data_IF_500104331531
#
_entry.id   IF_500104331531
#
_cell.length_a   1.000
_cell.length_b   1.000
_cell.length_c   1.000
_cell.angle_alpha   90.00
_cell.angle_beta   90.00
_cell.angle_gamma   90.00
#
_symmetry.space_group_name_H-M   'P 1'
#
loop_
_entity.id
_entity.type
_entity.pdbx_description
1 polymer ?
#
# COMPACT_ATOMS: atom_id res chain seq x y z
N UNK A 1 82.71 64.71 37.97
CA UNK A 1 82.50 63.57 38.81
C UNK A 1 81.00 63.00 38.47
N UNK A 2 81.60 61.20 38.84
CA UNK A 2 80.02 60.61 37.86
C UNK A 2 79.91 59.81 39.68
N UNK A 3 78.66 59.03 39.17
CA UNK A 3 77.86 58.70 40.55
C UNK A 3 76.91 58.87 41.31
N UNK A 4 75.92 58.52 40.95
CA UNK A 4 74.78 57.16 40.89
C UNK A 4 73.79 56.97 40.32
N UNK A 5 73.67 55.92 39.80
CA UNK A 5 72.29 54.86 39.32
C UNK A 5 71.24 55.21 39.87
N UNK A 6 70.12 55.34 40.05
CA UNK A 6 68.87 54.78 40.77
C UNK A 6 67.59 53.59 39.63
N UNK A 7 68.09 52.83 39.69
CA UNK A 7 67.44 52.01 38.82
C UNK A 7 65.97 51.33 39.46
N UNK A 8 64.88 52.32 39.88
CA UNK A 8 63.50 52.26 40.20
C UNK A 8 62.66 52.50 38.89
N UNK A 9 62.68 52.61 38.05
CA UNK A 9 61.20 52.81 37.21
C UNK A 9 61.05 51.21 36.59
N UNK A 10 61.13 49.84 37.02
CA UNK A 10 60.40 48.84 36.18
C UNK A 10 59.38 48.25 37.09
N UNK A 11 58.42 49.45 37.02
CA UNK A 11 57.00 48.73 37.66
C UNK A 11 56.23 48.02 36.92
N UNK A 12 56.02 46.70 36.93
CA UNK A 12 54.86 46.07 36.99
C UNK A 12 53.94 46.77 36.05
N UNK A 13 53.57 45.81 34.87
CA UNK A 13 52.14 45.89 34.34
C UNK A 13 52.18 44.49 33.48
N UNK A 14 52.40 43.52 33.96
CA UNK A 14 52.27 42.10 32.81
C UNK A 14 50.78 41.56 33.23
N UNK A 15 49.81 42.46 33.07
CA UNK A 15 48.11 42.19 33.63
C UNK A 15 47.37 42.18 32.71
N UNK A 16 47.67 43.02 31.45
CA UNK A 16 46.77 43.34 31.03
C UNK A 16 46.69 42.41 29.20
N UNK A 17 47.84 41.95 28.96
CA UNK A 17 47.39 40.79 27.63
C UNK A 17 47.04 39.35 28.41
N UNK A 18 47.35 38.63 29.80
CA UNK A 18 46.54 37.75 29.73
C UNK A 18 44.78 37.73 29.48
N UNK A 19 44.59 38.79 30.31
CA UNK A 19 43.26 39.24 30.46
C UNK A 19 42.21 39.20 29.10
N UNK A 20 42.92 39.99 28.08
CA UNK A 20 42.17 40.40 26.54
C UNK A 20 42.41 38.84 26.04
N UNK A 21 43.42 37.60 26.26
CA UNK A 21 43.52 36.70 25.38
C UNK A 21 42.22 35.26 26.35
N UNK A 22 42.14 35.76 27.71
CA UNK A 22 41.49 34.84 28.49
C UNK A 22 39.96 34.99 27.86
N UNK A 23 39.53 36.45 27.68
CA UNK A 23 38.49 36.98 27.32
C UNK A 23 37.93 36.77 25.73
N UNK A 24 38.92 36.40 24.73
CA UNK A 24 38.92 35.94 23.81
C UNK A 24 38.58 34.59 23.54
N UNK A 25 39.10 34.19 24.35
CA UNK A 25 39.09 32.34 24.11
C UNK A 25 37.61 32.05 25.04
N UNK A 26 37.26 32.59 26.13
CA UNK A 26 35.96 32.63 26.61
C UNK A 26 35.06 32.56 25.99
N UNK A 27 34.73 34.10 24.99
CA UNK A 27 33.92 33.98 24.09
C UNK A 27 33.72 33.12 22.99
N UNK A 28 34.90 32.42 22.74
CA UNK A 28 35.06 31.07 21.64
C UNK A 28 33.78 30.06 22.24
N UNK A 29 34.34 29.68 23.23
CA UNK A 29 33.71 28.77 24.11
C UNK A 29 32.03 28.81 24.16
N UNK A 30 32.01 29.88 24.79
CA UNK A 30 30.22 30.25 24.79
C UNK A 30 30.14 30.11 23.34
N UNK A 31 30.71 31.05 22.49
CA UNK A 31 29.77 31.39 20.88
C UNK A 31 29.71 29.15 20.62
N UNK A 32 30.56 28.94 20.68
CA UNK A 32 30.65 27.55 20.62
C UNK A 32 29.49 26.38 20.71
N UNK A 33 29.32 26.48 22.40
CA UNK A 33 28.74 25.97 23.17
C UNK A 33 26.81 26.23 22.83
N UNK A 34 27.14 27.60 22.56
CA UNK A 34 25.54 28.21 22.14
C UNK A 34 25.29 27.60 20.35
N UNK A 35 26.28 28.02 19.47
CA UNK A 35 26.04 27.41 18.68
C UNK A 35 25.86 25.92 18.28
N UNK A 36 26.06 25.07 19.42
CA UNK A 36 25.83 23.67 19.64
C UNK A 36 24.53 23.31 19.88
N UNK A 37 24.50 24.10 20.97
CA UNK A 37 23.08 23.90 21.36
C UNK A 37 21.86 23.97 20.52
N UNK A 38 22.34 25.60 19.76
CA UNK A 38 21.08 26.15 18.65
C UNK A 38 21.51 24.93 17.43
N UNK A 39 22.43 24.05 16.87
CA UNK A 39 22.91 22.99 15.82
C UNK A 39 21.61 21.86 16.39
N UNK A 40 21.91 21.31 18.11
CA UNK A 40 21.43 20.50 18.07
C UNK A 40 19.95 20.67 18.52
N UNK A 41 19.03 21.93 18.62
CA UNK A 41 17.61 22.24 18.47
C UNK A 41 17.08 22.37 17.26
N UNK A 42 17.90 22.78 15.96
CA UNK A 42 17.76 22.73 15.07
C UNK A 42 17.45 21.17 14.73
N UNK A 43 18.48 20.60 14.62
CA UNK A 43 18.62 18.96 14.07
C UNK A 43 16.81 18.33 14.71
N UNK A 44 16.84 19.08 16.18
CA UNK A 44 15.80 17.75 16.56
C UNK A 44 14.15 18.43 16.15
N UNK A 45 14.11 20.01 15.93
CA UNK A 45 13.05 20.49 15.15
C UNK A 45 13.06 20.13 13.50
N UNK A 46 13.86 20.02 12.70
CA UNK A 46 14.41 19.20 11.35
C UNK A 46 13.57 17.73 11.64
N UNK A 47 14.15 17.06 12.71
CA UNK A 47 13.02 15.42 12.82
C UNK A 47 11.96 15.48 13.57
N UNK A 48 11.20 16.77 13.94
CA UNK A 48 10.41 16.55 14.57
C UNK A 48 9.55 16.53 13.25
N UNK A 49 9.84 18.21 12.39
CA UNK A 49 9.00 18.55 11.78
C UNK A 49 9.14 17.63 10.08
N UNK A 50 9.97 16.47 10.35
CA UNK A 50 10.74 15.44 9.03
C UNK A 50 9.00 14.54 9.63
N UNK A 51 8.74 13.81 11.19
CA UNK A 51 7.91 13.12 11.53
C UNK A 51 6.76 13.49 11.11
N UNK A 52 6.55 15.09 11.57
CA UNK A 52 5.18 15.35 11.29
C UNK A 52 4.59 15.19 9.74
N UNK A 53 5.42 16.14 9.11
CA UNK A 53 5.61 15.47 7.37
C UNK A 53 5.17 14.20 6.87
N UNK A 54 5.55 13.59 7.46
CA UNK A 54 5.37 11.84 7.09
C UNK A 54 4.20 11.50 7.81
N UNK A 55 3.74 11.79 9.32
CA UNK A 55 2.46 11.51 9.29
C UNK A 55 1.01 12.36 8.58
N UNK A 56 1.71 13.49 8.21
CA UNK A 56 0.50 14.28 7.21
C UNK A 56 0.47 13.52 6.13
N UNK A 57 1.30 13.19 5.04
CA UNK A 57 1.27 12.56 4.35
C UNK A 57 0.61 10.98 4.20
N UNK A 58 0.84 10.43 4.91
CA UNK A 58 0.10 8.81 5.84
C UNK A 58 -1.77 9.31 5.80
N UNK A 59 -1.85 10.37 6.89
CA UNK A 59 -3.52 10.76 6.41
C UNK A 59 -4.25 11.55 5.04
N UNK A 60 -3.45 11.81 4.70
CA UNK A 60 -3.93 12.59 3.19
C UNK A 60 -3.59 11.20 2.31
N UNK A 61 -2.91 10.34 2.23
CA UNK A 61 -3.28 9.08 1.35
C UNK A 61 -4.27 8.29 1.82
N UNK A 62 -4.38 7.55 3.14
CA UNK A 62 -5.35 7.50 3.53
C UNK A 62 -6.95 8.04 3.52
N UNK A 63 -7.00 9.29 3.55
CA UNK A 63 -8.41 10.16 3.37
C UNK A 63 -8.84 9.97 1.65
N UNK A 64 -7.61 10.18 0.35
CA UNK A 64 -8.03 10.15 -0.53
C UNK A 64 -8.37 8.40 -0.71
N UNK A 65 -7.66 7.46 -0.49
CA UNK A 65 -8.37 6.68 -0.73
C UNK A 65 -9.68 5.89 -0.31
N UNK A 66 -10.38 6.69 1.09
CA UNK A 66 -11.50 6.37 1.78
C UNK A 66 -12.51 7.49 0.68
N UNK A 67 -12.41 8.15 0.30
CA UNK A 67 -12.50 9.16 -0.75
C UNK A 67 -13.18 8.79 -1.68
N UNK A 68 -12.36 7.91 -2.39
CA UNK A 68 -12.62 6.81 -3.81
C UNK A 68 -13.26 5.91 -3.32
N UNK A 69 -13.06 4.96 -2.04
CA UNK A 69 -13.85 3.85 -1.86
C UNK A 69 -15.46 4.43 -1.71
N UNK A 70 -16.00 5.80 -1.14
CA UNK A 70 -17.18 5.70 -0.75
C UNK A 70 -17.52 6.87 -2.20
N UNK A 71 -17.03 7.24 -3.07
CA UNK A 71 -17.40 7.86 -4.22
C UNK A 71 -18.03 7.09 -4.73
N UNK A 72 -17.34 5.48 -4.98
CA UNK A 72 -17.67 4.02 -5.71
C UNK A 72 -18.97 3.47 -5.00
N UNK A 73 -18.96 3.35 -3.49
CA UNK A 73 -19.91 2.94 -3.18
C UNK A 73 -21.53 3.81 -3.80
N UNK A 74 -21.55 5.23 -3.29
CA UNK A 74 -22.51 5.69 -3.63
C UNK A 74 -22.94 6.05 -5.29
N UNK A 75 -22.03 5.41 -6.50
CA UNK A 75 -22.78 5.28 -7.51
C UNK A 75 -22.90 3.73 -7.93
N UNK A 76 -22.68 2.83 -7.23
CA UNK A 76 -22.49 1.36 -7.74
C UNK A 76 -23.84 0.96 -7.90
N UNK A 77 -24.88 1.74 -7.06
CA UNK A 77 -26.22 0.99 -6.61
C UNK A 77 -26.59 -0.36 -6.53
N UNK A 78 -25.30 -0.67 -6.01
CA UNK A 78 -24.89 -1.93 -5.03
C UNK A 78 -25.22 -1.68 -3.60
N UNK A 79 -25.55 -2.65 -2.33
CA UNK A 79 -25.49 -2.52 -1.01
C UNK A 79 -23.89 -2.82 -1.02
N UNK A 80 -22.90 -2.42 -0.54
CA UNK A 80 -21.65 -2.59 0.09
C UNK A 80 -21.31 -2.33 1.59
N UNK A 81 -20.76 -3.15 2.04
CA UNK A 81 -20.32 -2.88 3.31
C UNK A 81 -18.62 -2.60 3.41
N UNK A 82 -18.41 -1.19 3.78
CA UNK A 82 -16.78 -1.11 3.80
C UNK A 82 -16.19 -1.77 4.60
N UNK A 83 -15.01 -2.54 4.56
CA UNK A 83 -13.69 -3.04 5.38
C UNK A 83 -12.48 -3.08 5.28
N UNK A 84 -12.20 -2.83 6.50
CA UNK A 84 -10.48 -2.78 6.61
C UNK A 84 -9.78 -4.14 6.52
N UNK A 85 -8.56 -4.69 5.73
CA UNK A 85 -8.00 -5.85 5.86
C UNK A 85 -6.77 -5.53 6.92
N UNK A 86 -6.84 -6.20 8.05
CA UNK A 86 -6.67 -6.21 9.41
C UNK A 86 -5.66 -7.37 9.65
N UNK A 87 -5.36 -8.24 8.82
CA UNK A 87 -4.14 -9.54 8.72
C UNK A 87 -4.05 -10.01 7.30
N UNK A 88 -3.06 -10.82 6.67
CA UNK A 88 -2.92 -11.29 5.77
C UNK A 88 -2.30 -12.63 6.03
N UNK A 89 -2.65 -14.07 5.51
CA UNK A 89 -2.00 -15.08 5.59
C UNK A 89 -0.52 -15.03 5.09
N UNK A 90 0.31 -15.66 5.80
CA UNK A 90 1.83 -15.82 5.39
C UNK A 90 1.63 -17.02 4.17
N UNK A 91 1.01 -17.97 4.81
CA UNK A 91 0.93 -19.24 3.79
C UNK A 91 1.51 -18.75 1.86
N UNK A 92 1.83 -19.80 1.38
CA UNK A 92 2.72 -19.43 0.14
C UNK A 92 1.92 -20.10 -0.80
N UNK A 93 1.42 -21.01 0.11
CA UNK A 93 0.48 -21.90 -1.06
C UNK A 93 -1.32 -21.70 -1.28
N UNK A 94 -1.97 -20.53 -0.35
CA UNK A 94 -2.79 -20.31 -0.54
C UNK A 94 -2.97 -18.24 -0.36
N UNK A 95 -4.08 -17.51 -0.89
CA UNK A 95 -3.75 -16.16 -0.60
C UNK A 95 -5.12 -15.75 0.23
N UNK A 96 -4.69 -15.23 0.99
CA UNK A 96 -6.16 -14.65 1.74
C UNK A 96 -6.19 -13.73 2.92
N UNK A 97 -7.23 -12.96 3.06
CA UNK A 97 -6.87 -11.71 3.79
C UNK A 97 -7.83 -12.10 4.80
N UNK A 98 -8.18 -11.13 5.64
CA UNK A 98 -8.61 -10.87 7.15
C UNK A 98 -9.70 -9.88 7.40
N UNK A 99 -11.03 -9.30 6.98
CA UNK A 99 -11.20 -7.92 7.33
C UNK A 99 -11.95 -7.86 8.83
N UNK A 100 -11.95 -6.50 8.91
CA UNK A 100 -12.51 -6.16 10.32
C UNK A 100 -14.16 -5.94 10.11
N UNK A 101 -14.90 -7.20 9.76
CA UNK A 101 -16.08 -7.15 9.61
C UNK A 101 -17.02 -8.68 9.28
N UNK A 102 -17.62 -8.91 10.45
CA UNK A 102 -18.08 -10.43 10.54
C UNK A 102 -19.84 -10.56 10.35
N UNK A 103 -20.04 -11.57 11.10
CA UNK A 103 -21.39 -11.69 10.54
C UNK A 103 -22.09 -10.54 11.71
N UNK A 104 -21.71 -10.16 12.60
CA UNK A 104 -22.74 -8.87 12.97
C UNK A 104 -22.66 -7.70 12.01
N UNK A 105 -22.01 -7.44 11.07
CA UNK A 105 -21.89 -6.58 10.03
C UNK A 105 -23.06 -7.26 9.45
N UNK A 106 -23.26 -8.38 8.54
CA UNK A 106 -24.13 -8.78 7.78
C UNK A 106 -23.10 -9.68 6.83
N UNK A 107 -22.19 -9.74 7.16
CA UNK A 107 -21.28 -10.78 6.28
C UNK A 107 -21.60 -11.99 6.23
N UNK A 108 -21.71 -12.89 4.95
CA UNK A 108 -21.66 -14.14 5.30
C UNK A 108 -20.58 -14.90 4.41
N UNK A 109 -20.31 -16.47 4.22
CA UNK A 109 -20.00 -16.81 3.42
C UNK A 109 -20.22 -16.80 2.05
N UNK A 110 -19.28 -17.08 1.32
CA UNK A 110 -19.95 -16.42 -0.18
C UNK A 110 -20.08 -15.42 -0.95
N UNK A 111 -20.73 -14.45 -0.29
CA UNK A 111 -20.28 -12.68 -0.29
C UNK A 111 -18.88 -12.38 -1.18
N UNK A 112 -19.25 -11.60 -2.08
CA UNK A 112 -18.15 -10.97 -2.93
C UNK A 112 -17.44 -10.00 -2.43
N UNK A 113 -15.68 -9.93 -2.56
CA UNK A 113 -15.29 -8.56 -2.27
C UNK A 113 -14.83 -7.98 -3.37
N UNK A 114 -14.36 -6.77 -3.88
CA UNK A 114 -14.43 -5.39 -5.01
C UNK A 114 -13.58 -4.62 -4.14
N UNK A 115 -13.07 -3.99 -5.09
CA UNK A 115 -12.85 -2.47 -4.99
C UNK A 115 -12.97 -1.91 -6.21
N UNK A 116 -12.89 -0.33 -6.12
CA UNK A 116 -13.02 0.36 -7.08
C UNK A 116 -12.42 -0.10 -8.67
N UNK A 117 -10.87 -0.77 -8.20
CA UNK A 117 -10.26 -1.38 -9.16
C UNK A 117 -10.67 -2.51 -9.99
N UNK A 118 -11.50 -3.43 -9.16
CA UNK A 118 -11.73 -4.73 -9.62
C UNK A 118 -12.31 -5.40 -8.44
N UNK A 119 -12.34 -7.09 -9.21
CA UNK A 119 -12.62 -7.95 -8.08
C UNK A 119 -11.80 -8.34 -7.66
N UNK A 120 -11.70 -8.13 -5.96
CA UNK A 120 -11.04 -8.88 -5.09
C UNK A 120 -10.51 -9.92 -4.58
N UNK A 121 -12.03 -11.04 -4.32
CA UNK A 121 -11.91 -12.27 -4.01
C UNK A 121 -13.47 -12.37 -3.52
N UNK A 122 -13.51 -13.44 -2.61
CA UNK A 122 -14.60 -13.95 -2.23
C UNK A 122 -14.73 -14.63 -0.38
N UNK A 123 -15.82 -14.27 0.54
CA UNK A 123 -15.43 -14.66 1.72
C UNK A 123 -15.88 -15.98 1.48
N UNK A 124 -14.37 -16.34 2.40
CA UNK A 124 -14.10 -18.19 2.45
C UNK A 124 -14.82 -18.09 4.15
N UNK A 125 -14.94 -17.78 4.80
CA UNK A 125 -15.35 -17.96 6.31
C UNK A 125 -15.66 -16.48 7.06
N UNK A 126 -16.72 -16.91 8.01
CA UNK A 126 -17.33 -15.67 8.70
C UNK A 126 -17.51 -15.90 10.22
N UNK A 127 -16.63 -14.81 11.01
CA UNK A 127 -16.37 -15.02 12.55
C UNK A 127 -17.41 -14.07 12.71
N UNK A 128 -17.50 -13.79 14.43
CA UNK A 128 -18.79 -12.89 14.74
C UNK A 128 -18.67 -11.25 14.31
N UNK A 129 -17.09 -10.94 14.11
CA UNK A 129 -16.32 -9.43 14.20
C UNK A 129 -15.58 -9.29 13.04
N UNK A 130 -14.94 -10.95 11.68
CA UNK A 130 -14.20 -10.75 11.25
C UNK A 130 -14.89 -11.07 10.55
N UNK A 131 -13.76 -11.57 8.99
CA UNK A 131 -14.37 -12.72 7.61
C UNK A 131 -12.90 -13.12 7.15
N UNK A 132 -13.05 -14.13 6.35
CA UNK A 132 -11.33 -14.53 5.96
C UNK A 132 -11.87 -14.40 4.30
N UNK A 133 -10.93 -13.96 3.61
CA UNK A 133 -11.51 -13.21 2.17
C UNK A 133 -10.35 -14.17 1.32
N UNK A 134 -11.00 -14.75 0.60
CA UNK A 134 -9.89 -15.65 -0.15
C UNK A 134 -9.95 -15.00 -1.44
N UNK A 135 -8.72 -14.84 -1.76
CA UNK A 135 -8.47 -13.27 -2.73
C UNK A 135 -8.29 -14.20 -4.13
N UNK A 136 -8.25 -13.22 -5.33
CA UNK A 136 -8.60 -13.68 -6.54
C UNK A 136 -7.20 -14.34 -7.30
N UNK A 137 -6.16 -14.26 -6.90
CA UNK A 137 -5.10 -14.85 -7.08
C UNK A 137 -4.42 -16.11 -6.04
N UNK A 138 -5.71 -16.87 -5.33
CA UNK A 138 -5.53 -18.03 -4.86
C UNK A 138 -5.63 -19.05 -5.68
N UNK A 139 -5.16 -19.98 -6.04
CA UNK A 139 -5.20 -20.80 -7.06
C UNK A 139 -6.57 -21.44 -6.89
N UNK A 140 -7.18 -21.88 -5.84
CA UNK A 140 -8.30 -22.33 -5.19
C UNK A 140 -9.65 -22.07 -5.68
N UNK A 141 -9.59 -20.38 -6.26
CA UNK A 141 -10.43 -19.77 -6.27
C UNK A 141 -10.73 -19.39 -7.75
N UNK A 142 -12.12 -20.11 -8.64
CA UNK A 142 -12.67 -19.96 -9.79
C UNK A 142 -13.57 -18.99 -9.44
N UNK A 143 -13.47 -18.18 -10.87
CA UNK A 143 -14.17 -17.17 -11.03
C UNK A 143 -14.71 -17.53 -12.24
N UNK A 144 -16.03 -17.21 -13.04
CA UNK A 144 -16.69 -17.50 -14.43
C UNK A 144 -16.87 -15.87 -14.99
N UNK A 145 -15.88 -15.83 -16.11
CA UNK A 145 -15.76 -14.54 -16.70
C UNK A 145 -16.07 -14.65 -18.40
N UNK A 146 -15.62 -13.45 -19.12
CA UNK A 146 -15.98 -13.56 -20.19
C UNK A 146 -15.22 -11.83 -20.75
N UNK A 147 -14.63 -12.55 -21.88
CA UNK A 147 -14.16 -11.07 -22.76
C UNK A 147 -15.32 -10.27 -22.96
N UNK A 148 -14.87 -8.96 -22.31
CA UNK A 148 -15.48 -8.15 -22.75
C UNK A 148 -15.98 -8.24 -23.92
N UNK A 149 -14.91 -7.49 -25.09
CA UNK A 149 -15.12 -7.35 -26.57
C UNK A 149 -16.13 -8.65 -27.37
N UNK A 150 -15.19 -9.70 -27.24
CA UNK A 150 -15.91 -11.26 -27.91
C UNK A 150 -17.11 -11.49 -26.94
N UNK A 151 -17.19 -11.42 -25.71
CA UNK A 151 -18.27 -12.46 -25.01
C UNK A 151 -17.39 -13.79 -24.86
N UNK A 152 -16.29 -14.03 -25.13
CA UNK A 152 -16.25 -15.83 -25.07
C UNK A 152 -15.64 -16.00 -23.71
N UNK A 153 -16.51 -16.80 -22.87
CA UNK A 153 -16.64 -17.32 -21.85
C UNK A 153 -15.00 -18.03 -21.45
N UNK A 154 -14.85 -18.09 -20.10
CA UNK A 154 -13.64 -18.94 -19.44
C UNK A 154 -13.33 -19.10 -18.04
N UNK A 155 -13.10 -20.22 -17.23
CA UNK A 155 -12.68 -19.99 -15.87
C UNK A 155 -11.72 -19.01 -15.72
N UNK A 156 -11.26 -18.20 -14.72
CA UNK A 156 -10.20 -17.46 -14.25
C UNK A 156 -9.87 -18.16 -12.85
N UNK A 157 -8.55 -18.44 -13.00
CA UNK A 157 -8.20 -19.18 -11.55
C UNK A 157 -6.77 -17.99 -11.05
N UNK A 158 -6.38 -18.12 -9.58
CA UNK A 158 -5.18 -17.52 -9.21
C UNK A 158 -4.22 -18.37 -9.35
N UNK A 159 -3.02 -18.17 -9.62
CA UNK A 159 -2.09 -19.03 -9.45
C UNK A 159 -0.97 -18.71 -8.26
N UNK A 160 0.26 -19.23 -8.06
CA UNK A 160 1.03 -18.80 -6.94
C UNK A 160 2.11 -17.25 -7.42
N UNK A 161 1.62 -17.20 -8.67
CA UNK A 161 2.34 -16.13 -9.50
C UNK A 161 1.63 -14.82 -9.23
N UNK A 162 2.26 -13.80 -9.61
CA UNK A 162 1.26 -11.87 -9.72
C UNK A 162 0.35 -12.24 -10.93
N UNK A 163 -0.05 -13.44 -11.60
CA UNK A 163 -1.02 -13.57 -12.68
C UNK A 163 -2.37 -14.05 -12.42
N UNK A 164 -2.83 -14.05 -13.15
CA UNK A 164 -3.78 -15.14 -13.51
C UNK A 164 -4.38 -15.73 -14.64
N UNK A 165 -4.87 -17.08 -14.66
CA UNK A 165 -4.88 -17.94 -16.11
C UNK A 165 -6.34 -18.25 -16.22
N UNK A 166 -6.96 -17.81 -17.55
CA UNK A 166 -8.26 -18.42 -17.94
C UNK A 166 -8.10 -19.10 -18.89
N UNK A 167 -8.83 -20.39 -18.34
CA UNK A 167 -8.84 -22.00 -18.96
C UNK A 167 -10.63 -22.31 -19.50
N UNK A 168 -10.52 -23.14 -20.43
CA UNK A 168 -11.63 -23.44 -21.01
C UNK A 168 -11.54 -22.36 -21.93
N UNK A 169 -10.56 -22.21 -22.42
CA UNK A 169 -11.07 -20.93 -24.60
C UNK A 169 -10.63 -22.75 -25.29
N UNK A 170 -11.73 -22.61 -26.24
CA UNK A 170 -11.52 -23.72 -27.40
C UNK A 170 -10.61 -22.50 -28.18
N UNK A 171 -10.19 -23.91 -29.24
CA UNK A 171 -9.06 -23.75 -30.21
C UNK A 171 -9.49 -22.30 -30.86
N UNK A 172 -10.96 -22.16 -31.16
CA UNK A 172 -11.48 -20.68 -31.96
C UNK A 172 -11.67 -19.77 -31.48
N UNK A 173 -11.49 -19.63 -30.21
CA UNK A 173 -11.62 -18.64 -29.13
C UNK A 173 -11.34 -17.26 -29.51
N UNK A 174 -11.86 -16.03 -29.92
CA UNK A 174 -11.78 -14.82 -30.08
C UNK A 174 -11.40 -14.37 -28.82
N UNK A 175 -9.94 -14.25 -28.81
CA UNK A 175 -9.12 -13.54 -28.02
C UNK A 175 -8.14 -13.24 -28.37
N UNK A 176 -7.63 -11.85 -27.45
CA UNK A 176 -6.12 -11.35 -28.02
C UNK A 176 -5.57 -10.69 -27.05
N UNK A 177 -4.37 -10.41 -26.80
CA UNK A 177 -3.92 -9.87 -25.90
C UNK A 177 -4.07 -8.56 -26.00
N UNK A 178 -4.40 -8.10 -24.25
CA UNK A 178 -4.93 -6.20 -24.46
C UNK A 178 -6.65 -6.32 -24.34
N UNK A 179 -7.34 -7.84 -24.92
CA UNK A 179 -8.95 -7.73 -24.08
C UNK A 179 -8.66 -7.38 -22.47
N UNK A 180 -10.08 -6.95 -22.41
CA UNK A 180 -10.04 -6.99 -20.98
C UNK A 180 -11.22 -8.20 -20.20
N UNK A 181 -11.24 -8.61 -19.29
CA UNK A 181 -11.56 -9.70 -18.54
C UNK A 181 -12.65 -9.43 -17.69
N UNK A 182 -14.25 -9.75 -17.73
CA UNK A 182 -14.82 -9.36 -16.64
C UNK A 182 -15.84 -10.83 -15.71
N UNK A 183 -16.27 -10.49 -14.77
CA UNK A 183 -17.36 -11.43 -14.57
C UNK A 183 -18.29 -11.68 -15.23
N UNK A 184 -18.65 -12.49 -14.97
CA UNK A 184 -19.90 -13.56 -16.50
C UNK A 184 -21.22 -13.12 -15.71
N UNK A 185 -21.06 -13.75 -14.59
CA UNK A 185 -22.66 -13.24 -14.27
C UNK A 185 -22.82 -14.80 -13.88
N UNK A 186 -22.62 -15.75 -14.64
CA UNK A 186 -23.16 -16.86 -15.15
C UNK A 186 -23.93 -18.14 -13.57
N UNK A 187 -22.40 -17.70 -12.27
CA UNK A 187 -22.31 -18.53 -11.63
C UNK A 187 -23.92 -18.32 -10.07
N UNK A 188 -24.30 -16.76 -10.42
CA UNK A 188 -24.74 -15.89 -9.46
C UNK A 188 -24.30 -15.91 -8.36
N UNK A 189 -22.69 -15.94 -8.15
CA UNK A 189 -22.28 -15.34 -6.95
C UNK A 189 -21.41 -14.60 -7.37
N UNK A 190 -21.39 -14.43 -8.65
CA UNK A 190 -20.28 -13.19 -8.84
C UNK A 190 -21.31 -12.34 -10.03
N UNK A 191 -21.61 -10.76 -9.45
CA UNK A 191 -22.79 -10.15 -10.27
C UNK A 191 -21.72 -9.90 -11.74
N UNK A 192 -22.29 -9.65 -12.84
CA UNK A 192 -22.19 -9.36 -14.53
C UNK A 192 -21.34 -8.14 -14.01
N UNK A 193 -20.30 -8.23 -15.03
CA UNK A 193 -19.22 -7.14 -14.89
C UNK A 193 -18.25 -6.59 -13.94
N UNK A 194 -17.98 -7.15 -13.14
CA UNK A 194 -16.97 -6.81 -12.19
C UNK A 194 -15.33 -6.96 -13.11
N UNK A 195 -14.46 -5.97 -12.53
CA UNK A 195 -13.18 -6.04 -14.15
C UNK A 195 -12.28 -7.05 -13.45
N UNK A 196 -11.66 -8.11 -13.86
CA UNK A 196 -10.91 -8.67 -12.80
C UNK A 196 -9.20 -8.44 -13.64
N UNK A 197 -8.94 -8.24 -14.96
CA UNK A 197 -7.83 -8.01 -15.58
C UNK A 197 -7.57 -7.94 -17.02
N UNK A 198 -6.47 -7.86 -17.66
CA UNK A 198 -6.33 -7.86 -18.72
C UNK A 198 -5.30 -8.77 -19.00
N UNK A 199 -6.01 -9.40 -20.64
CA UNK A 199 -4.83 -10.42 -21.36
C UNK A 199 -3.72 -9.87 -21.53
N UNK A 200 -2.65 -10.77 -21.24
CA UNK A 200 -0.97 -10.30 -21.71
C UNK A 200 -0.31 -10.83 -22.84
N UNK A 201 -1.01 -12.38 -22.32
CA UNK A 201 -0.36 -13.36 -23.52
C UNK A 201 -1.43 -15.10 -23.81
N UNK A 202 -1.32 -15.23 -24.34
CA UNK A 202 -2.36 -16.68 -25.19
C UNK A 202 -1.56 -17.55 -25.35
N UNK A 203 -1.70 -19.14 -24.37
CA UNK A 203 -0.96 -20.02 -24.93
C UNK A 203 -2.14 -21.17 -25.18
N UNK A 204 -1.44 -22.21 -25.64
CA UNK A 204 -1.97 -23.71 -25.80
C UNK A 204 -2.01 -24.52 -25.04
N UNK A 205 -2.87 -25.62 -24.55
CA UNK A 205 -2.35 -26.42 -24.05
C UNK A 205 -2.12 -27.71 -24.55
N UNK A 206 -1.05 -28.27 -23.72
CA UNK A 206 -0.13 -29.47 -24.15
C UNK A 206 -1.19 -30.88 -25.64
N UNK A 207 -2.41 -30.45 -25.22
CA UNK A 207 -3.17 -31.66 -26.50
C UNK A 207 -2.93 -30.26 -27.59
N UNK A 208 -3.43 -29.45 -27.27
CA UNK A 208 -3.78 -28.61 -28.50
C UNK A 208 -5.00 -27.83 -29.24
N UNK A 209 -5.82 -28.83 -28.01
CA UNK A 209 -7.38 -28.63 -28.39
C UNK A 209 -7.80 -27.68 -27.44
N UNK A 210 -7.01 -27.12 -26.18
CA UNK A 210 -7.84 -25.84 -25.86
C UNK A 210 -6.59 -24.47 -25.87
N UNK A 211 -6.98 -23.40 -25.80
CA UNK A 211 -6.41 -22.53 -25.14
C UNK A 211 -6.32 -22.27 -23.71
N UNK A 212 -5.18 -21.35 -23.16
CA UNK A 212 -5.09 -20.64 -21.91
C UNK A 212 -5.22 -19.28 -22.36
N UNK A 213 -5.53 -18.35 -20.98
CA UNK A 213 -5.00 -16.91 -21.41
C UNK A 213 -4.18 -16.57 -19.75
N UNK A 214 -3.30 -15.75 -20.21
CA UNK A 214 -2.50 -15.54 -18.51
C UNK A 214 -2.75 -13.67 -18.91
N UNK A 215 -3.74 -13.43 -17.64
CA UNK A 215 -3.49 -12.15 -17.10
C UNK A 215 -3.20 -11.45 -16.41
N UNK A 216 -3.05 -10.31 -16.40
CA UNK A 216 -2.72 -9.35 -15.23
C UNK A 216 -3.45 -9.00 -14.67
N UNK A 217 -4.10 -9.06 -13.40
CA UNK A 217 -4.86 -8.68 -13.03
C UNK A 217 -5.00 -7.06 -12.69
N UNK A 218 -6.38 -6.68 -12.73
CA UNK A 218 -6.65 -5.13 -12.26
C UNK A 218 -5.86 -5.01 -10.13
N UNK A 219 -6.53 -5.60 -9.78
CA UNK A 219 -5.92 -5.08 -8.35
C UNK A 219 -4.79 -6.13 -8.07
N UNK A 220 -3.93 -5.08 -7.43
CA UNK A 220 -2.89 -6.00 -6.40
C UNK A 220 -3.45 -6.15 -4.84
N UNK A 221 -3.70 -7.27 -4.85
CA UNK A 221 -3.80 -7.91 -3.70
C UNK A 221 -2.90 -7.68 -2.34
N UNK A 222 -1.77 -7.76 -2.81
CA UNK A 222 -0.45 -7.90 -2.33
C UNK A 222 -0.79 -5.97 -1.27
N UNK A 223 -0.87 -4.90 -1.97
CA UNK A 223 -1.41 -3.45 -1.80
C UNK A 223 -2.44 -2.80 -1.29
N UNK A 224 -3.66 -3.90 -1.20
CA UNK A 224 -5.17 -2.90 -0.91
C UNK A 224 -4.95 -3.15 0.54
N UNK A 225 -5.51 -2.28 1.41
CA UNK A 225 -5.87 -1.58 2.60
C UNK A 225 -7.49 -1.67 2.53
N UNK A 226 -8.39 -1.47 1.82
CA UNK A 226 -9.75 -1.10 1.92
C UNK A 226 -10.30 -2.18 0.71
N UNK A 227 -11.44 -2.80 0.92
CA UNK A 227 -12.70 -3.42 0.20
C UNK A 227 -14.22 -2.92 0.36
N UNK A 228 -14.87 -3.41 -0.66
CA UNK A 228 -16.26 -3.52 -0.51
C UNK A 228 -16.60 -5.17 -0.25
N UNK A 229 -17.88 -5.82 0.27
CA UNK A 229 -18.27 -6.65 0.53
C UNK A 229 -19.61 -6.14 0.06
N UNK A 230 -20.02 -7.06 -1.24
CA UNK A 230 -21.96 -6.55 -2.21
C UNK A 230 -22.29 -8.05 -1.31
N UNK A 231 -23.68 -6.93 -0.57
CA UNK A 231 -24.48 -7.87 0.33
C UNK A 231 -25.47 -7.87 -0.68
N UNK A 232 -26.09 -9.35 -0.92
CA UNK A 232 -27.21 -9.42 -1.53
C UNK A 232 -28.55 -8.85 -1.33
#
# INVERSE_FOLDING_TARGET
>A
MARLNNPLQKTFSPQLSLVSLLKREAGGIIFYHRNMVENETLHSAIDSLRSRLFDSREIYLENSRLKGLLAFKQKSGLHLIPARIIGRSPDSWSSSATIDKGKYNGIRRGMVAISPRGLVGRVAETADNTSKILLINDPSLGVSTIVQRSRQEGLVNGTLGSSLIMRYLPKDADIVAGDVIVTSGLSQVYPKGLLVGRVINIGSDLSGLNRYAIIKPAVDCSSIEELLVIIP
#
